data_IF_749404515550
#
_entry.id   IF_749404515550
#
_cell.length_a   1.000
_cell.length_b   1.000
_cell.length_c   1.000
_cell.angle_alpha   90.00
_cell.angle_beta   90.00
_cell.angle_gamma   90.00
#
_symmetry.space_group_name_H-M   'P 1'
#
loop_
_entity.id
_entity.type
_entity.pdbx_description
1 polymer ?
#
# COMPACT_ATOMS: atom_id res chain seq x y z
N UNK A 1 -24.94 11.94 -15.32
CA UNK A 1 -24.43 12.33 -14.18
C UNK A 1 -24.32 10.90 -13.07
N UNK A 2 -23.62 10.57 -13.29
CA UNK A 2 -23.80 9.23 -12.53
C UNK A 2 -23.36 9.51 -10.82
N UNK A 3 -22.51 10.63 -10.73
CA UNK A 3 -21.79 10.76 -9.71
C UNK A 3 -22.05 11.55 -8.31
N UNK A 4 -23.56 11.43 -8.68
CA UNK A 4 -24.51 12.13 -7.52
C UNK A 4 -25.21 11.03 -6.97
N UNK A 5 -25.03 9.63 -7.50
CA UNK A 5 -25.59 8.60 -6.80
C UNK A 5 -24.49 7.57 -5.66
N UNK A 6 -23.34 8.30 -5.94
CA UNK A 6 -22.74 7.83 -4.65
C UNK A 6 -22.95 8.78 -3.10
N UNK A 7 -23.11 8.22 -2.11
CA UNK A 7 -22.91 8.28 -0.58
C UNK A 7 -22.29 9.30 -0.52
N UNK A 8 -22.39 10.54 0.15
CA UNK A 8 -21.50 11.70 0.46
C UNK A 8 -20.21 11.02 1.35
N UNK A 9 -20.52 10.15 2.41
CA UNK A 9 -19.36 9.42 2.95
C UNK A 9 -18.76 8.63 2.50
N UNK A 10 -18.91 8.10 0.89
CA UNK A 10 -17.80 7.28 0.46
C UNK A 10 -16.97 8.03 -0.49
N UNK A 11 -17.74 9.23 -1.05
CA UNK A 11 -16.61 10.36 -1.32
C UNK A 11 -15.85 10.60 -0.54
N UNK A 12 -15.97 11.45 0.84
CA UNK A 12 -15.35 11.55 1.47
C UNK A 12 -14.41 10.44 1.97
N UNK A 13 -14.19 9.13 2.04
CA UNK A 13 -13.45 8.53 2.72
C UNK A 13 -12.78 8.13 1.21
N UNK A 14 -12.39 8.27 -0.12
CA UNK A 14 -12.12 7.83 -1.26
C UNK A 14 -11.13 9.34 -1.29
N UNK A 15 -11.50 10.58 -1.22
CA UNK A 15 -10.40 11.84 -1.04
C UNK A 15 -9.62 11.45 0.39
N UNK A 16 -10.03 10.90 1.26
CA UNK A 16 -8.93 10.64 2.47
C UNK A 16 -8.03 9.55 2.14
N UNK A 17 -8.34 8.74 1.18
CA UNK A 17 -7.42 7.31 0.79
C UNK A 17 -6.51 8.29 -0.26
N UNK A 18 -6.86 9.21 -1.19
CA UNK A 18 -6.09 9.82 -2.37
C UNK A 18 -5.20 10.43 -1.58
N UNK A 19 -5.87 11.23 -0.54
CA UNK A 19 -4.81 12.32 0.38
C UNK A 19 -3.66 11.25 1.10
N UNK A 20 -3.90 10.51 1.38
CA UNK A 20 -3.02 9.30 2.02
C UNK A 20 -1.86 9.03 1.00
N UNK A 21 -2.32 8.75 -0.15
CA UNK A 21 -1.46 8.11 -0.91
C UNK A 21 -0.45 9.23 -1.13
N UNK A 22 -0.69 10.40 -1.46
CA UNK A 22 0.04 11.05 -2.31
C UNK A 22 0.78 11.72 -0.77
N UNK A 23 0.59 11.64 0.31
CA UNK A 23 1.67 11.79 1.33
C UNK A 23 2.00 10.59 1.57
N UNK A 24 1.86 9.74 1.09
CA UNK A 24 2.88 8.38 1.40
C UNK A 24 4.13 8.71 0.01
N UNK A 25 3.29 8.86 -1.06
CA UNK A 25 4.56 8.92 -2.14
C UNK A 25 5.88 10.39 -1.88
N UNK A 26 5.37 11.47 -1.35
CA UNK A 26 5.78 12.68 -0.85
C UNK A 26 6.71 12.33 -0.15
N UNK A 27 6.56 11.55 0.77
CA UNK A 27 7.50 10.85 1.69
C UNK A 27 8.52 9.73 1.31
N UNK A 28 8.05 9.25 0.36
CA UNK A 28 9.18 7.97 -0.24
C UNK A 28 10.14 9.07 -0.94
N UNK A 29 9.66 9.62 -1.98
CA UNK A 29 10.86 10.86 -2.48
C UNK A 29 11.82 11.25 -1.65
N UNK A 30 11.33 11.82 -0.24
CA UNK A 30 12.10 12.78 0.37
C UNK A 30 12.99 11.63 1.10
N UNK A 31 13.00 10.10 1.49
CA UNK A 31 13.66 9.03 1.93
C UNK A 31 14.76 8.76 0.13
N UNK A 32 14.51 8.84 -0.32
CA UNK A 32 14.89 8.34 -1.60
C UNK A 32 16.19 9.87 -1.93
N UNK A 33 15.86 10.76 -2.23
CA UNK A 33 16.61 11.91 -2.21
C UNK A 33 18.00 11.98 -1.20
N UNK A 34 17.10 11.37 0.51
CA UNK A 34 18.05 11.15 1.30
C UNK A 34 19.71 10.51 0.79
N UNK A 35 18.92 9.12 0.47
CA UNK A 35 19.63 7.77 0.46
C UNK A 35 20.53 8.48 -1.02
N UNK A 36 20.22 8.95 -2.15
CA UNK A 36 20.77 8.98 -3.34
C UNK A 36 21.97 10.07 -2.97
N UNK A 37 21.34 11.49 -2.03
CA UNK A 37 22.66 11.72 -1.41
C UNK A 37 23.75 11.10 -1.06
N UNK A 38 23.45 10.20 0.14
CA UNK A 38 24.26 9.50 1.05
C UNK A 38 25.62 8.51 -0.39
N UNK A 39 24.57 8.16 -1.11
CA UNK A 39 25.42 7.31 -2.26
C UNK A 39 26.28 8.00 -2.71
N UNK A 40 26.07 9.15 -3.17
CA UNK A 40 27.19 10.70 -4.03
C UNK A 40 28.08 10.61 -3.16
N UNK A 41 28.03 10.71 -1.41
CA UNK A 41 29.17 11.21 -1.02
C UNK A 41 29.89 9.86 -0.85
N UNK A 42 29.79 8.54 -1.17
CA UNK A 42 30.32 7.11 -0.85
C UNK A 42 30.39 6.71 0.45
N UNK A 43 29.08 6.76 0.61
CA UNK A 43 28.28 6.83 2.46
C UNK A 43 27.65 5.34 2.19
N UNK A 44 27.95 4.29 1.20
CA UNK A 44 27.31 3.61 1.31
C UNK A 44 27.34 2.70 2.62
N UNK A 45 27.84 2.19 3.27
CA UNK A 45 28.16 1.59 4.21
C UNK A 45 27.84 2.13 5.62
N UNK A 46 26.98 3.06 5.44
CA UNK A 46 26.56 4.18 6.59
C UNK A 46 25.35 3.70 7.34
N UNK A 47 25.24 3.43 8.51
CA UNK A 47 24.15 3.41 9.63
C UNK A 47 22.71 4.25 8.82
N UNK A 48 22.68 5.46 8.70
CA UNK A 48 22.01 6.46 7.82
C UNK A 48 21.24 5.90 6.79
N UNK A 49 22.22 5.98 5.55
CA UNK A 49 21.84 5.35 4.36
C UNK A 49 21.11 3.88 4.14
N UNK A 50 21.26 2.95 5.11
CA UNK A 50 20.87 2.02 5.39
C UNK A 50 19.05 2.14 5.98
N UNK A 51 19.30 2.99 6.96
CA UNK A 51 17.48 3.34 7.79
C UNK A 51 16.93 3.75 6.42
N UNK A 52 17.17 4.94 5.87
CA UNK A 52 16.83 5.18 4.71
C UNK A 52 16.23 4.51 3.74
N UNK A 53 16.94 3.12 3.61
CA UNK A 53 16.50 2.02 2.20
C UNK A 53 15.33 1.67 3.21
N UNK A 54 15.38 1.27 4.83
CA UNK A 54 14.41 0.60 5.40
C UNK A 54 13.13 1.11 5.30
N UNK A 55 13.56 2.60 5.77
CA UNK A 55 12.08 3.45 5.32
C UNK A 55 11.59 3.31 3.91
N UNK A 56 11.79 3.55 3.11
CA UNK A 56 11.28 3.19 2.03
C UNK A 56 10.69 2.03 1.89
N UNK A 57 11.20 0.86 2.22
CA UNK A 57 10.80 -0.76 2.61
C UNK A 57 9.35 -0.52 3.06
N UNK A 58 9.29 0.28 4.50
CA UNK A 58 7.93 0.28 5.03
C UNK A 58 7.18 0.89 4.84
N UNK A 59 6.88 2.04 3.93
CA UNK A 59 6.82 3.10 3.48
C UNK A 59 5.81 2.35 2.03
N UNK A 60 6.50 1.56 1.16
CA UNK A 60 5.89 0.47 0.20
C UNK A 60 5.13 -0.44 0.58
N UNK A 61 5.69 -0.98 1.65
CA UNK A 61 4.30 -1.87 2.11
C UNK A 61 3.08 -1.12 2.44
N UNK A 62 3.04 -0.07 3.38
CA UNK A 62 2.08 0.81 3.58
C UNK A 62 1.30 1.20 2.42
N UNK A 63 1.81 1.76 1.72
CA UNK A 63 1.06 2.04 0.03
C UNK A 63 0.68 0.50 -0.36
N UNK A 64 0.76 -0.55 -0.26
CA UNK A 64 0.29 -1.60 -0.97
C UNK A 64 -1.16 -2.54 0.50
N UNK A 65 -0.74 -1.57 1.77
CA UNK A 65 -2.12 -2.14 2.36
C UNK A 65 -3.11 -0.96 2.32
N UNK A 66 -2.94 -0.08 2.13
CA UNK A 66 -3.71 1.37 1.65
C UNK A 66 -4.12 1.19 0.52
N UNK A 67 -4.05 0.48 -0.56
CA UNK A 67 -4.52 -0.14 -1.95
C UNK A 67 -5.54 -1.15 -1.67
N UNK A 68 -4.71 -1.99 -1.13
CA UNK A 68 -5.96 -3.52 -0.36
C UNK A 68 -7.07 -2.93 0.42
N UNK A 69 -7.01 -2.17 1.48
CA UNK A 69 -7.80 -1.45 1.91
C UNK A 69 -9.15 -0.33 0.88
N UNK A 70 -8.17 0.40 0.32
CA UNK A 70 -9.14 1.00 -0.73
C UNK A 70 -9.99 0.12 -1.66
N UNK A 71 -9.55 -0.96 -2.16
CA UNK A 71 -10.31 -2.11 -2.92
C UNK A 71 -11.22 -2.58 -1.79
N UNK A 72 -11.30 -3.54 -0.77
CA UNK A 72 -11.65 -4.17 -0.41
C UNK A 72 -13.05 -2.85 0.35
N UNK A 73 -13.09 -2.27 0.52
CA UNK A 73 -13.78 -0.93 1.04
C UNK A 73 -14.72 -0.70 -0.04
N UNK A 74 -13.84 -0.44 -1.28
CA UNK A 74 -14.87 -0.04 -2.51
C UNK A 74 -15.85 -0.91 -3.58
N UNK A 75 -14.73 -2.18 -3.29
CA UNK A 75 -16.06 -3.30 -3.30
C UNK A 75 -17.37 -3.37 -2.68
N UNK A 76 -17.04 -3.70 -1.42
CA UNK A 76 -18.16 -3.76 -0.61
C UNK A 76 -19.32 -2.74 -0.76
N UNK A 77 -18.83 -1.36 -0.52
CA UNK A 77 -19.55 -0.16 -0.72
C UNK A 77 -20.25 -0.38 -2.05
N UNK A 78 -19.74 -0.76 -3.48
CA UNK A 78 -20.49 -0.61 -4.50
C UNK A 78 -21.75 -1.42 -4.52
N UNK A 79 -20.80 -3.00 -4.25
CA UNK A 79 -21.73 -3.98 -3.82
C UNK A 79 -22.92 -3.56 -3.24
N UNK A 80 -22.90 -3.16 -2.09
CA UNK A 80 -24.09 -3.00 -1.25
C UNK A 80 -25.19 -1.56 -1.94
N UNK A 81 -24.62 -0.60 -2.44
CA UNK A 81 -25.09 0.50 -3.11
C UNK A 81 -26.05 0.07 -4.81
N UNK A 82 -25.12 -0.83 -5.23
CA UNK A 82 -25.80 -1.49 -6.68
C UNK A 82 -26.58 -2.40 -5.83
N UNK A 83 -26.68 -3.51 -5.39
CA UNK A 83 -27.74 -4.60 -4.70
C UNK A 83 -28.95 -3.91 -4.00
N UNK A 84 -28.98 -2.27 -3.35
CA UNK A 84 -30.12 -1.67 -2.94
C UNK A 84 -30.63 -1.05 -3.52
N UNK A 85 -30.56 -0.67 -4.93
CA UNK A 85 -30.76 0.16 -6.03
C UNK A 85 -31.70 -0.57 -6.94
N UNK A 86 -31.12 -2.06 -6.98
CA UNK A 86 -32.01 -3.04 -7.81
C UNK A 86 -33.33 -3.83 -7.17
N UNK A 87 -33.24 -3.72 -5.71
CA UNK A 87 -33.90 -4.53 -4.73
C UNK A 87 -35.03 -2.92 -5.20
N UNK A 88 -34.80 -1.76 -5.03
CA UNK A 88 -35.70 -1.03 -5.28
C UNK A 88 -36.46 -0.83 -7.29
N UNK A 89 -36.20 -1.35 -7.95
CA UNK A 89 -36.52 -0.82 -9.24
C UNK A 89 -37.73 -2.23 -9.35
N UNK A 90 -37.04 -3.68 -8.86
CA UNK A 90 -38.08 -4.76 -9.45
C UNK A 90 -38.28 -5.80 -8.23
N UNK A 91 -39.95 -6.05 -7.51
CA UNK A 91 -39.79 -7.20 -7.03
C UNK A 91 -39.67 -8.25 -7.58
N UNK A 92 -39.08 -9.20 -6.84
CA UNK A 92 -38.99 -10.61 -6.39
C UNK A 92 -38.51 -11.56 -7.66
N UNK A 93 -37.44 -10.89 -8.62
CA UNK A 93 -36.89 -11.88 -9.87
C UNK A 93 -35.63 -12.03 -9.88
N UNK A 94 -34.77 -11.02 -8.87
CA UNK A 94 -33.47 -10.71 -9.64
C UNK A 94 -32.37 -11.09 -8.26
N UNK A 95 -33.16 -11.11 -7.16
CA UNK A 95 -32.12 -12.18 -6.30
C UNK A 95 -31.24 -13.28 -6.30
N UNK A 96 -31.36 -13.79 -6.71
CA UNK A 96 -30.77 -15.41 -7.08
C UNK A 96 -29.72 -15.28 -8.34
N UNK A 97 -29.93 -13.93 -9.30
CA UNK A 97 -29.20 -14.22 -10.42
C UNK A 97 -27.61 -13.21 -10.11
N UNK A 98 -28.19 -12.31 -9.41
CA UNK A 98 -27.57 -11.42 -8.53
C UNK A 98 -26.49 -11.59 -8.00
N UNK A 99 -26.84 -13.00 -7.13
CA UNK A 99 -26.19 -13.00 -5.53
C UNK A 99 -24.83 -13.89 -6.39
N UNK A 100 -24.97 -15.13 -8.02
CA UNK A 100 -24.22 -15.85 -8.64
C UNK A 100 -23.36 -14.70 -9.28
N UNK A 101 -23.70 -13.57 -9.55
CA UNK A 101 -22.83 -13.11 -10.58
C UNK A 101 -21.95 -12.08 -9.85
N UNK A 102 -22.19 -11.74 -8.30
CA UNK A 102 -21.77 -10.93 -7.73
C UNK A 102 -20.32 -11.96 -6.30
N UNK A 103 -20.51 -13.25 -6.30
CA UNK A 103 -19.90 -13.59 -5.56
C UNK A 103 -18.40 -14.43 -6.96
N UNK A 104 -18.46 -13.77 -8.17
CA UNK A 104 -17.69 -14.28 -9.20
C UNK A 104 -16.60 -12.67 -9.49
N UNK A 105 -17.03 -12.30 -8.60
CA UNK A 105 -15.93 -10.98 -8.76
C UNK A 105 -15.18 -11.20 -7.48
N UNK A 106 -14.18 -12.07 -8.05
CA UNK A 106 -13.36 -12.80 -7.53
C UNK A 106 -12.51 -11.80 -6.95
N UNK A 107 -11.98 -11.47 -5.60
CA UNK A 107 -11.14 -10.47 -4.58
C UNK A 107 -9.64 -10.43 -5.50
N UNK A 108 -10.12 -9.19 -6.23
CA UNK A 108 -8.54 -8.64 -7.47
C UNK A 108 -7.36 -8.40 -6.55
N UNK A 109 -7.29 -8.79 -5.21
CA UNK A 109 -6.13 -8.22 -4.34
C UNK A 109 -5.35 -7.76 -5.30
N UNK A 110 -4.57 -6.62 -4.89
CA UNK A 110 -3.53 -5.91 -5.45
C UNK A 110 -2.45 -6.92 -5.58
N UNK A 111 -1.50 -7.29 -6.89
CA UNK A 111 -1.06 -8.51 -6.80
C UNK A 111 0.35 -8.45 -5.92
N UNK A 112 0.03 -9.80 -5.22
CA UNK A 112 1.28 -9.92 -4.09
C UNK A 112 2.86 -9.85 -4.71
N UNK A 113 3.11 -9.47 -5.99
CA UNK A 113 4.17 -9.17 -6.61
C UNK A 113 4.76 -8.30 -5.86
N UNK A 114 4.10 -7.07 -5.95
CA UNK A 114 4.08 -5.65 -5.32
C UNK A 114 4.81 -5.32 -3.84
N UNK A 115 4.56 -6.75 -2.95
CA UNK A 115 5.12 -6.56 -1.79
C UNK A 115 6.44 -7.94 -1.80
N UNK A 116 6.79 -7.96 -2.86
CA UNK A 116 8.11 -8.93 -3.21
C UNK A 116 9.44 -7.61 -3.08
N UNK A 117 9.09 -6.95 -3.65
CA UNK A 117 10.74 -5.10 -3.65
C UNK A 117 10.31 -4.88 -2.52
N UNK A 118 9.48 -4.17 -1.71
CA UNK A 118 9.59 -3.68 -0.45
C UNK A 118 9.90 -5.03 0.83
N UNK A 119 9.74 -6.47 0.68
CA UNK A 119 10.56 -7.54 1.44
C UNK A 119 11.81 -7.72 1.23
N UNK A 120 12.17 -7.61 -0.53
CA UNK A 120 13.39 -7.58 -0.28
C UNK A 120 14.17 -6.15 -0.03
N UNK A 121 13.86 -5.37 0.04
CA UNK A 121 14.65 -4.04 0.62
C UNK A 121 14.89 -4.06 2.06
N UNK A 122 13.85 -4.90 2.63
CA UNK A 122 13.89 -5.22 4.66
C UNK A 122 14.71 -5.87 4.77
N UNK A 123 15.04 -7.10 4.23
CA UNK A 123 16.02 -8.01 4.01
C UNK A 123 16.84 -7.00 3.72
N UNK A 124 17.62 -7.07 2.82
CA UNK A 124 18.79 -6.52 2.32
C UNK A 124 19.12 -5.44 3.96
N UNK A 125 18.29 -4.54 3.88
CA UNK A 125 18.70 -3.47 5.09
C UNK A 125 18.66 -4.08 6.28
N UNK A 126 18.51 -5.26 6.53
CA UNK A 126 18.44 -5.87 7.90
C UNK A 126 20.30 -6.27 8.10
N UNK A 127 20.48 -7.46 6.70
CA UNK A 127 21.51 -7.62 6.71
C UNK A 127 22.68 -6.62 6.85
N UNK A 128 22.34 -5.92 6.13
CA UNK A 128 23.66 -4.88 6.17
C UNK A 128 23.79 -4.18 7.50
N UNK A 129 22.57 -3.70 8.11
CA UNK A 129 22.73 -3.32 9.84
C UNK A 129 23.72 -4.34 10.61
N UNK A 130 23.40 -6.21 10.22
CA UNK A 130 24.33 -6.91 11.27
C UNK A 130 25.70 -6.46 10.78
N UNK A 131 25.96 -6.57 9.51
CA UNK A 131 27.12 -6.55 9.28
C UNK A 131 28.17 -5.35 9.68
N UNK A 132 27.41 -4.11 9.70
CA UNK A 132 27.88 -2.81 10.24
C UNK A 132 28.32 -3.18 11.58
N UNK A 133 27.30 -4.27 12.15
CA UNK A 133 27.62 -4.71 13.74
C UNK A 133 28.65 -5.48 13.73
N UNK A 134 28.72 -6.13 13.34
CA UNK A 134 29.67 -7.68 13.37
C UNK A 134 31.15 -6.36 13.35
N UNK A 135 31.68 -6.04 12.26
CA UNK A 135 32.33 -4.83 11.74
C UNK A 135 33.02 -4.75 12.71
N UNK A 136 31.99 -3.45 13.89
CA UNK A 136 32.42 -2.73 14.74
C UNK A 136 32.90 -3.52 15.97
N UNK A 137 32.24 -4.78 15.90
CA UNK A 137 32.42 -5.52 17.27
C UNK A 137 34.13 -6.05 17.05
N UNK A 138 34.54 -6.49 15.98
CA UNK A 138 35.70 -7.15 15.32
C UNK A 138 36.80 -5.89 15.26
N UNK A 139 36.48 -4.57 15.06
CA UNK A 139 37.40 -3.58 15.36
C UNK A 139 37.49 -3.19 16.66
N UNK A 140 36.95 -3.86 18.15
CA UNK A 140 37.11 -3.43 18.97
C UNK A 140 37.76 -4.85 19.64
N UNK A 141 38.13 -5.61 18.91
CA UNK A 141 38.60 -6.85 19.35
C UNK A 141 40.21 -7.22 19.32
N UNK A 142 40.61 -6.12 18.87
CA UNK A 142 42.26 -6.25 18.05
C UNK A 142 43.02 -4.87 19.04
#
# INVERSE_FOLDING_TARGET
DNFNVVPFFLKLTMVLFIITILFLINTILKYWDNFMSLVKKGKYFEINTINNLKYISYILSSIWLVLFLIETFTQNSIIRTFVSFQLNLNDKIVEENIFNESVDLGFNFPPLIFLIIPTILWVISHILIEGIKLKKENELTI
#
